data_IF_467360599011
#
_entry.id   IF_467360599011
#
_cell.length_a   1.000
_cell.length_b   1.000
_cell.length_c   1.000
_cell.angle_alpha   90.00
_cell.angle_beta   90.00
_cell.angle_gamma   90.00
#
_symmetry.space_group_name_H-M   'P 1'
#
loop_
_entity.id
_entity.type
_entity.pdbx_description
1 polymer ?
#
# COMPACT_ATOMS: atom_id res chain seq x y z
N UNK A 1 8.83 9.81 17.78
CA UNK A 1 7.51 9.43 16.84
C UNK A 1 7.40 9.84 15.20
N UNK A 2 7.19 8.52 14.61
CA UNK A 2 7.00 8.56 12.91
C UNK A 2 5.71 8.48 12.82
N UNK A 3 5.13 9.98 12.25
CA UNK A 3 3.21 10.72 12.05
C UNK A 3 3.04 9.94 10.71
N UNK A 4 3.28 10.82 9.73
CA UNK A 4 2.44 10.32 8.28
C UNK A 4 2.81 10.17 7.07
N UNK A 5 4.40 10.78 6.60
CA UNK A 5 4.68 10.16 5.26
C UNK A 5 4.88 8.54 5.57
N UNK A 6 5.21 8.12 6.55
CA UNK A 6 5.61 6.83 6.68
C UNK A 6 4.68 5.87 6.91
N UNK A 7 3.97 6.18 7.62
CA UNK A 7 2.52 5.22 8.45
C UNK A 7 2.51 4.25 7.48
N UNK A 8 2.31 4.43 6.33
CA UNK A 8 2.00 3.87 5.19
C UNK A 8 2.92 2.60 4.14
N UNK A 9 3.86 2.63 5.01
CA UNK A 9 5.85 1.59 4.63
C UNK A 9 5.88 0.85 6.23
N UNK A 10 4.74 0.00 6.33
CA UNK A 10 5.60 -0.69 7.54
C UNK A 10 7.05 -1.49 7.24
N UNK A 11 7.56 -1.75 6.41
CA UNK A 11 8.53 -2.65 6.01
C UNK A 11 9.98 -1.39 6.66
N UNK A 12 9.28 -0.33 6.87
CA UNK A 12 10.65 0.51 7.10
C UNK A 12 11.02 0.37 8.87
N UNK A 13 10.30 -0.45 9.60
CA UNK A 13 10.99 -0.84 11.06
C UNK A 13 11.33 -2.96 11.10
N UNK A 14 11.63 -3.46 9.53
CA UNK A 14 11.83 -4.77 9.11
C UNK A 14 12.60 -5.08 8.20
N UNK A 15 13.29 -5.96 7.75
CA UNK A 15 14.12 -6.60 6.90
C UNK A 15 12.95 -6.89 5.55
N UNK A 16 11.92 -7.16 5.86
CA UNK A 16 11.24 -8.30 4.99
C UNK A 16 10.92 -6.94 3.52
N UNK A 17 11.80 -7.76 2.71
CA UNK A 17 10.99 -7.27 1.32
C UNK A 17 9.93 -7.60 0.73
N UNK A 18 8.97 -6.54 0.82
CA UNK A 18 7.34 -6.52 0.02
C UNK A 18 7.45 -5.60 -0.97
N UNK A 19 6.65 -5.54 -1.79
CA UNK A 19 5.98 -4.34 -2.98
C UNK A 19 4.62 -3.49 -1.60
N UNK A 20 4.29 -2.78 -1.95
CA UNK A 20 3.40 -1.88 -1.64
C UNK A 20 1.91 -2.70 -1.99
N UNK A 21 1.84 -3.77 -3.00
CA UNK A 21 0.67 -4.01 -3.29
C UNK A 21 0.61 -5.50 -2.30
N UNK A 22 1.54 -6.33 -1.85
CA UNK A 22 1.86 -6.75 -1.15
C UNK A 22 1.22 -6.65 -0.22
N UNK A 23 1.66 -5.49 0.76
CA UNK A 23 1.35 -5.00 2.01
C UNK A 23 -0.08 -4.79 2.20
N UNK A 24 -0.67 -4.07 1.15
CA UNK A 24 -1.48 -3.45 0.63
C UNK A 24 -2.73 -4.84 0.71
N UNK A 25 -2.66 -6.06 0.00
CA UNK A 25 -3.15 -7.23 0.31
C UNK A 25 -3.63 -7.36 1.79
N UNK A 26 -2.15 -7.84 2.45
CA UNK A 26 -2.32 -7.99 3.92
C UNK A 26 -2.86 -6.83 4.49
N UNK A 27 -2.77 -6.12 4.48
CA UNK A 27 -3.58 -4.72 5.05
C UNK A 27 -5.43 -4.94 4.60
N UNK A 28 -5.80 -5.37 3.86
CA UNK A 28 -7.01 -6.02 3.39
C UNK A 28 -7.90 -7.06 3.89
N UNK A 29 -6.89 -7.80 3.72
CA UNK A 29 -6.81 -9.47 4.18
C UNK A 29 -7.02 -9.71 5.88
N UNK A 30 -6.26 -8.05 6.63
CA UNK A 30 -6.33 -8.05 8.47
C UNK A 30 -8.04 -7.42 8.52
N UNK A 31 -8.37 -6.57 7.83
CA UNK A 31 -9.61 -6.18 7.95
C UNK A 31 -10.63 -7.21 7.69
N UNK A 32 -10.70 -8.30 6.90
CA UNK A 32 -11.44 -8.80 6.18
C UNK A 32 -11.55 -9.93 7.57
N UNK A 33 -10.71 -10.42 8.30
CA UNK A 33 -10.80 -11.36 9.31
C UNK A 33 -11.18 -10.64 10.67
N UNK A 34 -10.73 -9.22 10.31
CA UNK A 34 -11.58 -7.95 11.73
C UNK A 34 -12.85 -7.17 11.29
N UNK A 35 -14.03 -7.69 10.97
CA UNK A 35 -14.98 -7.12 10.26
C UNK A 35 -15.14 -6.28 11.75
N UNK A 36 -15.67 -4.76 10.88
CA UNK A 36 -16.11 -4.20 11.46
C UNK A 36 -14.46 -2.95 12.03
N UNK A 37 -13.32 -3.26 12.03
CA UNK A 37 -12.31 -2.82 12.38
C UNK A 37 -11.82 -1.66 11.97
N UNK A 38 -12.56 -1.01 10.50
CA UNK A 38 -12.42 0.26 9.72
C UNK A 38 -14.25 0.12 8.76
N UNK A 39 -13.78 1.51 8.40
CA UNK A 39 -15.06 1.64 7.79
C UNK A 39 -14.66 1.83 5.99
N UNK A 40 -15.61 1.93 4.96
CA UNK A 40 -14.69 1.91 3.60
C UNK A 40 -13.74 3.49 3.37
N UNK A 41 -14.51 4.21 3.73
CA UNK A 41 -14.09 5.81 3.30
C UNK A 41 -12.31 5.63 4.29
N UNK A 42 -12.20 4.60 5.37
CA UNK A 42 -10.42 4.50 6.15
C UNK A 42 -10.08 3.69 4.89
N UNK A 43 -10.78 2.55 4.88
CA UNK A 43 -9.90 1.45 3.55
C UNK A 43 -9.30 2.80 2.42
N UNK A 44 -10.26 3.23 1.56
CA UNK A 44 -9.89 4.09 0.52
C UNK A 44 -8.96 4.45 0.74
N UNK A 45 -9.11 5.46 2.19
CA UNK A 45 -8.24 7.30 1.98
C UNK A 45 -6.51 5.96 2.37
N UNK A 46 -6.67 4.95 3.07
CA UNK A 46 -5.06 3.98 2.79
C UNK A 46 -4.99 3.42 1.54
N UNK A 47 -5.91 3.12 1.00
CA UNK A 47 -5.39 2.29 -0.57
C UNK A 47 -4.86 3.31 -1.35
N UNK A 48 -5.61 5.16 -1.65
CA UNK A 48 -5.17 5.98 -2.23
C UNK A 48 -3.46 6.09 -1.74
N UNK A 49 -2.70 6.08 -0.36
CA UNK A 49 -1.75 6.43 0.73
C UNK A 49 -0.69 5.26 0.05
N UNK A 50 -1.38 3.88 0.23
CA UNK A 50 -0.23 2.85 0.24
C UNK A 50 0.29 2.68 -1.17
N UNK A 51 -0.97 3.17 -2.53
CA UNK A 51 -0.80 2.49 -3.64
C UNK A 51 -0.16 4.02 -4.27
N UNK A 52 0.30 5.08 -3.44
CA UNK A 52 0.63 5.91 -4.23
C UNK A 52 1.16 6.20 -5.21
N UNK A 53 2.62 5.46 -5.56
CA UNK A 53 3.32 5.61 -6.51
C UNK A 53 2.50 4.73 -8.00
N UNK A 54 1.93 4.25 -7.42
CA UNK A 54 0.93 3.24 -8.47
C UNK A 54 0.00 3.56 -9.28
N UNK A 55 -0.81 4.90 -8.38
CA UNK A 55 -2.14 5.25 -8.41
C UNK A 55 -1.19 6.62 -9.73
N UNK A 56 -0.34 7.30 -9.29
CA UNK A 56 0.57 8.27 -9.96
C UNK A 56 1.02 7.62 -11.38
N UNK A 57 1.48 7.03 -11.63
CA UNK A 57 2.37 5.86 -12.75
C UNK A 57 0.94 5.29 -13.72
N UNK A 58 -0.09 5.01 -12.69
CA UNK A 58 -1.21 4.67 -13.62
C UNK A 58 -2.86 5.19 -13.38
N UNK A 59 -3.28 6.05 -14.19
CA UNK A 59 -3.98 7.16 -13.64
C UNK A 59 -5.52 6.27 -13.65
N UNK A 60 -5.60 5.50 -14.89
CA UNK A 60 -7.22 4.39 -14.74
C UNK A 60 -6.92 3.47 -13.31
N UNK A 61 -6.17 3.48 -12.82
CA UNK A 61 -6.16 2.84 -11.64
C UNK A 61 -7.02 3.49 -10.25
N UNK A 62 -6.57 4.95 -10.45
CA UNK A 62 -6.99 6.21 -9.81
C UNK A 62 -8.12 6.10 -9.50
N UNK A 63 -8.89 6.32 -10.84
CA UNK A 63 -10.30 6.22 -11.19
C UNK A 63 -11.38 4.91 -10.53
N UNK A 64 -10.25 3.81 -10.81
CA UNK A 64 -10.89 2.60 -9.82
C UNK A 64 -11.15 2.62 -8.72
N UNK A 65 -10.16 3.23 -7.61
CA UNK A 65 -10.13 3.40 -6.66
C UNK A 65 -11.16 4.08 -5.62
N UNK A 66 -12.21 4.98 -6.53
CA UNK A 66 -12.90 5.57 -6.00
C UNK A 66 -14.49 4.81 -6.49
N UNK A 67 -14.68 3.71 -7.52
CA UNK A 67 -15.42 2.85 -7.27
C UNK A 67 -15.47 1.71 -6.17
N UNK A 68 -14.49 1.60 -5.03
CA UNK A 68 -14.95 0.27 -4.46
C UNK A 68 -15.86 1.06 -3.37
N UNK A 69 -16.89 0.13 -3.21
CA UNK A 69 -17.95 0.01 -1.79
C UNK A 69 -18.01 -0.70 -0.73
N UNK A 70 -17.39 -2.31 -1.34
CA UNK A 70 -17.65 -3.26 -0.62
C UNK A 70 -16.17 -3.88 -0.47
N UNK A 71 -15.89 -4.84 0.70
CA UNK A 71 -14.50 -5.29 0.76
C UNK A 71 -14.00 -6.14 -0.70
N UNK A 72 -14.80 -7.06 -1.17
CA UNK A 72 -15.03 -7.80 -1.90
C UNK A 72 -14.15 -7.36 -3.45
N UNK A 73 -14.27 -5.97 -3.30
CA UNK A 73 -14.34 -4.99 -4.42
C UNK A 73 -12.57 -4.40 -4.37
N UNK A 74 -12.07 -4.65 -3.27
CA UNK A 74 -10.67 -4.17 -2.98
C UNK A 74 -9.74 -5.82 -3.27
N UNK A 75 -10.61 -6.34 -3.00
CA UNK A 75 -9.88 -8.07 -3.51
C UNK A 75 -9.74 -7.77 -4.84
N UNK A 76 -10.99 -7.64 -5.71
CA UNK A 76 -10.89 -7.80 -7.45
C UNK A 76 -9.71 -7.04 -8.26
N UNK A 77 -10.16 -6.06 -7.27
CA UNK A 77 -8.86 -4.50 -7.52
C UNK A 77 -7.53 -4.78 -7.40
N UNK A 78 -7.01 -5.33 -6.45
CA UNK A 78 -5.59 -6.36 -6.03
C UNK A 78 -5.25 -7.40 -7.43
N UNK A 79 -6.20 -8.19 -7.43
CA UNK A 79 -6.34 -9.64 -8.66
C UNK A 79 -6.44 -8.57 -9.94
N UNK A 80 -6.55 -7.63 -10.15
CA UNK A 80 -6.25 -7.29 -11.35
C UNK A 80 -5.21 -6.24 -11.89
N UNK A 81 -4.66 -5.92 -10.65
CA UNK A 81 -3.03 -4.83 -10.86
C UNK A 81 -2.26 -6.17 -11.17
N UNK A 82 -2.30 -7.13 -10.17
CA UNK A 82 -1.45 -8.34 -10.47
C UNK A 82 -1.57 -9.37 -11.99
N UNK A 83 -2.70 -8.43 -12.35
CA UNK A 83 -2.98 -9.11 -13.72
C UNK A 83 -2.59 -8.35 -14.78
N UNK A 84 -2.04 -6.95 -14.56
CA UNK A 84 -1.24 -6.42 -15.16
C UNK A 84 0.28 -6.17 -15.19
N UNK A 85 0.82 -5.77 -16.40
CA UNK A 85 2.24 -5.75 -16.72
C UNK A 85 2.38 -4.63 -16.15
N UNK A 86 2.85 -4.33 -14.77
CA UNK A 86 3.08 -3.12 -13.83
C UNK A 86 4.62 -2.80 -13.77
N UNK A 87 5.34 -1.94 -14.07
CA UNK A 87 6.58 -1.67 -13.62
C UNK A 87 6.77 -2.42 -12.54
N UNK A 88 7.74 -2.92 -12.21
CA UNK A 88 8.12 -3.02 -10.50
C UNK A 88 8.96 -2.50 -9.29
N UNK A 89 9.39 -1.67 -10.14
CA UNK A 89 10.05 -0.25 -9.32
C UNK A 89 8.66 0.50 -9.35
N UNK A 90 7.97 0.81 -8.83
CA UNK A 90 6.41 1.50 -9.06
C UNK A 90 5.61 1.13 -7.80
N UNK A 91 6.23 -0.48 -7.45
CA UNK A 91 6.01 -1.22 -6.31
C UNK A 91 6.87 -0.89 -5.55
N UNK A 92 8.14 -0.94 -5.32
CA UNK A 92 9.34 -1.27 -4.70
C UNK A 92 8.88 0.26 -3.74
N UNK A 93 8.80 -0.49 -1.83
CA UNK A 93 8.95 -0.01 -1.19
C UNK A 93 10.50 0.58 -0.99
N UNK A 94 10.62 1.32 -0.59
CA UNK A 94 11.86 2.12 0.33
C UNK A 94 12.06 1.18 1.64
N UNK A 95 12.22 0.48 2.02
CA UNK A 95 12.81 -0.18 3.17
C UNK A 95 13.79 0.55 4.22
N UNK A 96 13.93 0.17 5.30
CA UNK A 96 15.34 1.10 6.07
C UNK A 96 15.59 2.38 5.31
N UNK A 97 14.27 3.44 5.40
CA UNK A 97 14.76 4.81 5.24
C UNK A 97 15.81 5.42 6.55
N UNK A 98 15.27 4.50 7.73
CA UNK A 98 15.81 4.77 9.20
C UNK A 98 17.31 4.57 8.79
N UNK A 99 18.25 3.63 8.31
CA UNK A 99 19.18 3.23 8.01
C UNK A 99 20.24 4.53 7.70
N UNK A 100 19.77 4.86 6.54
CA UNK A 100 20.13 6.14 5.67
C UNK A 100 20.55 7.29 6.56
N UNK A 101 20.01 7.61 7.54
CA UNK A 101 20.32 8.74 8.69
C UNK A 101 21.29 8.34 9.47
N UNK A 102 21.61 7.11 9.79
CA UNK A 102 22.31 6.84 10.75
C UNK A 102 24.15 5.97 10.33
N UNK A 103 24.08 6.26 8.59
CA UNK A 103 25.38 5.57 7.89
C UNK A 103 25.76 7.06 7.85
N UNK A 104 25.62 8.44 7.98
CA UNK A 104 26.69 9.24 7.97
C UNK A 104 26.62 9.97 8.94
N UNK A 105 26.95 9.01 9.95
CA UNK A 105 28.21 9.15 11.24
C UNK A 105 29.22 8.62 11.54
N UNK A 106 30.21 8.38 10.53
CA UNK A 106 31.55 7.90 10.47
C UNK A 106 32.57 9.13 10.19
#
# INVERSE_FOLDING_TARGET
>A
MIAEPILFIPTIFTDVHKTNLEIFEEYITIIDKKKGSADNKNIRSHTFKMLKPLLDEYPELRDGVNDLYELSDYFEFIERIKGMNVDKKVLELRPNLRKCYFEHKE
#
